data_IF_563592959722
#
_entry.id   IF_563592959722
#
_cell.length_a   1.000
_cell.length_b   1.000
_cell.length_c   1.000
_cell.angle_alpha   90.00
_cell.angle_beta   90.00
_cell.angle_gamma   90.00
#
_symmetry.space_group_name_H-M   'P 1'
#
loop_
_entity.id
_entity.type
_entity.pdbx_description
1 polymer ?
#
# COMPACT_ATOMS: atom_id res chain seq x y z
N UNK A 1 2.60 -98.53 29.30
CA UNK A 1 0.65 -98.32 29.42
C UNK A 1 0.11 -96.60 29.74
N UNK A 2 0.26 -95.50 28.97
CA UNK A 2 -0.27 -95.38 27.91
C UNK A 2 -0.08 -94.07 27.61
N UNK A 3 -0.06 -93.95 26.50
CA UNK A 3 0.65 -92.63 25.59
C UNK A 3 -0.96 -91.82 25.23
N UNK A 4 -0.76 -90.46 25.82
CA UNK A 4 -1.71 -89.42 24.74
C UNK A 4 -1.15 -88.52 24.31
N UNK A 5 -0.76 -88.36 23.02
CA UNK A 5 -0.33 -86.98 22.32
C UNK A 5 -2.03 -86.52 21.81
N UNK A 6 -2.47 -85.28 21.64
CA UNK A 6 -3.13 -84.69 21.37
C UNK A 6 -3.44 -83.15 20.84
N UNK A 7 -2.61 -82.60 19.87
CA UNK A 7 -2.97 -82.00 19.01
C UNK A 7 -3.57 -80.60 18.89
N UNK A 8 -2.83 -79.52 18.76
CA UNK A 8 -3.21 -79.10 18.19
C UNK A 8 -4.17 -77.42 18.36
N UNK A 9 -4.41 -76.63 18.71
CA UNK A 9 -4.79 -75.10 18.30
C UNK A 9 -3.89 -73.88 18.07
N UNK A 10 -3.83 -73.68 16.54
CA UNK A 10 -3.51 -72.35 16.33
C UNK A 10 -4.29 -71.33 17.13
N UNK A 11 -4.02 -70.25 17.73
CA UNK A 11 -4.30 -69.07 18.09
C UNK A 11 -3.79 -67.82 17.26
N UNK A 12 -3.72 -67.25 15.99
CA UNK A 12 -3.44 -65.98 15.64
C UNK A 12 -4.59 -65.04 16.15
N UNK A 13 -3.71 -64.22 16.86
CA UNK A 13 -4.72 -63.12 17.40
C UNK A 13 -4.46 -61.74 16.75
N UNK A 14 -4.87 -61.36 15.47
CA UNK A 14 -5.03 -60.05 14.92
C UNK A 14 -5.31 -59.22 15.60
N UNK A 15 -4.61 -58.27 16.02
CA UNK A 15 -4.90 -56.91 16.19
C UNK A 15 -5.65 -56.22 14.83
N UNK A 16 -6.49 -56.43 14.99
CA UNK A 16 -7.20 -55.19 14.04
C UNK A 16 -6.91 -53.64 14.47
N UNK A 17 -6.37 -53.03 14.05
CA UNK A 17 -6.34 -51.87 14.12
C UNK A 17 -7.42 -51.50 13.36
N UNK A 18 -8.84 -51.22 14.09
CA UNK A 18 -9.13 -49.91 13.44
C UNK A 18 -9.23 -48.42 13.40
N UNK A 19 -8.67 -48.01 12.25
CA UNK A 19 -8.17 -46.90 12.18
C UNK A 19 -9.85 -46.24 12.11
N UNK A 20 -10.42 -45.68 13.42
CA UNK A 20 -11.70 -44.34 13.05
C UNK A 20 -11.46 -43.51 11.89
N UNK A 21 -11.85 -43.64 10.67
CA UNK A 21 -11.59 -42.46 10.02
C UNK A 21 -12.83 -42.11 10.24
N UNK A 22 -12.17 -40.23 10.86
CA UNK A 22 -13.15 -39.70 11.11
C UNK A 22 -13.97 -38.61 9.80
N UNK A 23 -14.95 -38.24 9.27
CA UNK A 23 -14.99 -37.87 8.41
C UNK A 23 -14.17 -36.50 8.23
N UNK A 24 -13.58 -36.20 7.75
CA UNK A 24 -13.12 -34.93 6.73
C UNK A 24 -14.25 -34.16 6.62
N UNK A 25 -15.25 -34.31 6.16
CA UNK A 25 -16.34 -33.45 5.68
C UNK A 25 -17.17 -32.83 6.68
N UNK A 26 -16.76 -32.74 7.99
CA UNK A 26 -17.49 -31.72 9.27
C UNK A 26 -16.71 -30.70 9.61
N UNK A 27 -15.65 -30.23 8.45
CA UNK A 27 -15.05 -29.09 8.39
C UNK A 27 -15.64 -27.91 7.66
N UNK A 28 -16.36 -28.60 6.94
CA UNK A 28 -16.83 -27.27 6.04
C UNK A 28 -17.60 -26.48 6.59
N UNK A 29 -17.75 -25.00 7.04
CA UNK A 29 -18.32 -24.10 7.30
C UNK A 29 -17.35 -23.58 8.57
N UNK A 30 -16.17 -23.59 8.66
CA UNK A 30 -15.55 -23.01 10.09
C UNK A 30 -14.03 -22.69 10.04
N UNK A 31 -14.11 -21.02 9.65
CA UNK A 31 -13.27 -20.51 9.57
C UNK A 31 -12.01 -20.31 10.47
N UNK A 32 -10.59 -21.44 9.80
CA UNK A 32 -9.50 -22.22 10.60
C UNK A 32 -9.19 -20.70 11.64
N UNK A 33 -8.24 -21.17 12.87
CA UNK A 33 -7.72 -19.97 13.51
C UNK A 33 -6.65 -19.44 12.71
N UNK A 34 -5.62 -19.81 11.54
CA UNK A 34 -5.08 -19.64 10.86
C UNK A 34 -5.55 -18.53 9.34
N UNK A 35 -6.48 -19.05 8.98
CA UNK A 35 -7.03 -17.93 8.48
C UNK A 35 -7.92 -16.84 9.02
N UNK A 36 -8.20 -17.11 10.04
CA UNK A 36 -8.47 -15.63 10.95
C UNK A 36 -7.54 -14.93 11.54
N UNK A 37 -6.77 -15.40 11.40
CA UNK A 37 -5.19 -14.58 11.27
C UNK A 37 -4.75 -13.87 10.93
N UNK A 38 -5.00 -14.05 9.32
CA UNK A 38 -4.44 -13.92 7.57
C UNK A 38 -5.43 -12.57 7.83
N UNK A 39 -6.69 -12.50 7.69
CA UNK A 39 -7.36 -11.83 8.04
C UNK A 39 -7.55 -10.57 8.59
N UNK A 40 -6.97 -10.98 9.56
CA UNK A 40 -6.59 -9.70 10.83
C UNK A 40 -5.77 -8.83 10.31
N UNK A 41 -4.55 -9.88 9.78
CA UNK A 41 -2.77 -9.08 9.25
C UNK A 41 -3.50 -8.02 7.92
N UNK A 42 -4.62 -9.26 7.01
CA UNK A 42 -4.59 -8.09 5.80
C UNK A 42 -5.41 -6.97 6.29
N UNK A 43 -6.71 -7.05 7.17
CA UNK A 43 -7.12 -6.35 7.43
C UNK A 43 -6.40 -4.84 8.09
N UNK A 44 -5.47 -5.05 8.94
CA UNK A 44 -4.55 -3.77 9.21
C UNK A 44 -3.89 -3.13 8.82
N UNK A 45 -3.21 -4.21 7.42
CA UNK A 45 -2.20 -3.51 6.24
C UNK A 45 -3.55 -2.66 5.68
N UNK A 46 -4.33 -3.08 4.87
CA UNK A 46 -5.56 -1.88 4.48
C UNK A 46 -5.82 -0.85 5.06
N UNK A 47 -5.58 -1.22 6.63
CA UNK A 47 -5.80 0.30 7.28
C UNK A 47 -4.82 1.65 7.43
N UNK A 48 -3.36 0.14 7.03
CA UNK A 48 -2.21 1.08 7.66
C UNK A 48 -1.84 1.82 6.01
N UNK A 49 -2.19 1.24 5.45
CA UNK A 49 -2.17 1.94 3.47
C UNK A 49 -3.18 3.54 3.04
N UNK A 50 -4.31 2.97 3.85
CA UNK A 50 -5.57 3.88 3.83
C UNK A 50 -4.95 5.30 4.89
N UNK A 51 -4.33 4.89 6.00
CA UNK A 51 -3.82 5.88 6.54
C UNK A 51 -2.31 6.86 5.62
N UNK A 52 -1.23 6.29 4.87
CA UNK A 52 -0.29 6.66 4.21
C UNK A 52 -1.14 7.33 2.99
N UNK A 53 -1.95 6.90 2.25
CA UNK A 53 -2.48 7.38 0.71
C UNK A 53 -3.16 8.71 1.88
N UNK A 54 -3.60 9.24 2.92
CA UNK A 54 -4.25 10.11 3.47
C UNK A 54 -2.81 11.06 4.02
N UNK A 55 -2.19 10.54 4.28
CA UNK A 55 -0.50 11.30 4.19
C UNK A 55 -0.32 11.92 3.16
N UNK A 56 -0.04 11.45 1.79
CA UNK A 56 0.31 11.52 1.08
C UNK A 56 -0.51 12.79 0.22
N UNK A 57 -1.99 12.78 0.46
CA UNK A 57 -2.50 13.36 0.47
C UNK A 57 -2.55 15.11 0.63
N UNK A 58 -2.11 15.08 1.52
CA UNK A 58 -1.64 15.90 3.01
C UNK A 58 -0.44 16.91 2.36
N UNK A 59 0.50 15.81 2.53
CA UNK A 59 1.99 16.66 1.37
C UNK A 59 1.57 16.64 -0.32
N UNK A 60 0.72 16.38 -0.94
CA UNK A 60 0.23 16.67 -1.84
C UNK A 60 -0.59 18.12 -1.91
N UNK A 61 -0.71 18.24 -1.23
CA UNK A 61 -2.17 19.55 -1.12
C UNK A 61 -0.88 21.15 -0.22
N UNK A 62 0.34 20.37 0.47
CA UNK A 62 1.43 21.29 1.21
C UNK A 62 1.76 21.79 -0.15
N UNK A 63 2.52 20.91 -0.82
CA UNK A 63 3.03 20.95 -2.06
C UNK A 63 2.58 22.21 -3.05
N UNK A 64 1.19 21.69 -3.44
CA UNK A 64 0.42 23.38 -3.81
C UNK A 64 0.26 24.31 -3.75
N UNK A 65 0.19 24.21 -2.05
CA UNK A 65 0.11 25.88 -1.98
C UNK A 65 1.66 26.18 -1.46
N UNK A 66 2.57 25.81 -1.39
CA UNK A 66 4.31 26.11 -1.66
C UNK A 66 4.31 26.51 -3.20
N UNK A 67 3.98 25.83 -4.34
CA UNK A 67 4.12 25.89 -5.80
C UNK A 67 2.95 27.03 -6.03
N UNK A 68 2.27 27.93 -4.93
CA UNK A 68 1.06 28.86 -5.31
C UNK A 68 1.54 30.25 -4.66
N UNK A 69 2.70 29.85 -3.90
CA UNK A 69 3.26 30.78 -3.24
C UNK A 69 4.74 31.22 -3.80
N UNK A 70 5.27 30.31 -4.08
CA UNK A 70 6.67 30.53 -5.08
C UNK A 70 6.23 31.14 -6.47
N UNK A 71 4.89 31.33 -6.86
CA UNK A 71 4.38 31.59 -8.46
C UNK A 71 3.82 32.96 -8.07
N UNK A 72 3.93 33.39 -6.85
CA UNK A 72 3.04 34.84 -6.18
C UNK A 72 4.67 35.72 -6.01
N UNK A 73 5.40 34.64 -5.54
CA UNK A 73 6.87 35.80 -5.26
C UNK A 73 7.60 36.09 -6.88
N UNK A 74 7.76 34.88 -7.72
CA UNK A 74 8.20 35.60 -9.05
C UNK A 74 7.24 36.27 -9.88
N UNK A 75 5.98 36.33 -10.07
CA UNK A 75 5.13 37.61 -10.12
C UNK A 75 5.73 39.16 -9.50
N UNK A 76 6.07 39.00 -7.99
CA UNK A 76 6.45 39.71 -7.89
C UNK A 76 7.79 40.46 -7.89
N UNK A 77 8.78 39.56 -8.23
CA UNK A 77 10.22 39.77 -8.71
C UNK A 77 10.07 40.39 -10.04
N UNK A 78 9.04 40.28 -10.91
CA UNK A 78 9.15 40.09 -12.29
C UNK A 78 8.39 41.70 -12.13
N UNK A 79 7.68 42.24 -10.88
CA UNK A 79 7.46 43.72 -10.87
C UNK A 79 8.46 44.47 -10.17
N UNK A 80 9.21 43.93 -9.33
CA UNK A 80 10.58 44.84 -8.71
C UNK A 80 11.29 45.49 -10.01
N UNK A 81 11.90 44.08 -10.95
CA UNK A 81 12.87 44.38 -11.96
C UNK A 81 12.25 45.49 -13.09
N UNK A 82 10.80 45.71 -13.32
CA UNK A 82 10.13 46.23 -13.86
C UNK A 82 9.87 48.15 -13.25
N UNK A 83 10.11 47.60 -12.11
CA UNK A 83 10.31 49.08 -11.35
C UNK A 83 11.86 49.72 -11.73
N UNK A 84 12.53 48.43 -11.16
CA UNK A 84 14.29 48.80 -11.30
C UNK A 84 14.24 49.50 -12.80
N UNK A 85 14.34 48.71 -13.84
CA UNK A 85 14.36 49.58 -15.16
C UNK A 85 13.93 50.68 -15.04
N UNK A 86 12.74 51.43 -14.55
CA UNK A 86 11.89 52.82 -14.81
C UNK A 86 12.26 53.27 -14.16
N UNK A 87 13.51 53.38 -13.12
CA UNK A 87 14.14 53.92 -11.83
C UNK A 87 15.55 53.89 -12.48
N UNK A 88 16.09 53.51 -13.66
CA UNK A 88 17.10 53.86 -14.36
C UNK A 88 18.59 52.61 -13.48
N UNK A 89 18.15 51.69 -12.94
CA UNK A 89 19.25 50.75 -12.59
C UNK A 89 19.84 50.38 -13.64
N UNK A 90 21.09 49.58 -12.77
CA UNK A 90 22.36 49.72 -13.98
C UNK A 90 21.91 48.15 -14.79
N UNK A 91 22.81 47.87 -15.64
CA UNK A 91 22.55 46.79 -16.82
C UNK A 91 22.91 45.30 -15.53
N UNK A 92 24.09 45.91 -14.49
CA UNK A 92 24.09 44.53 -14.01
C UNK A 92 23.41 44.20 -12.92
N UNK A 93 22.38 44.89 -12.47
CA UNK A 93 21.36 44.85 -11.59
C UNK A 93 20.27 44.51 -12.17
N UNK A 94 19.77 44.85 -13.49
CA UNK A 94 18.64 44.21 -13.94
C UNK A 94 19.52 42.47 -14.42
N UNK A 95 20.42 42.55 -14.97
CA UNK A 95 21.08 41.40 -15.47
C UNK A 95 20.87 40.28 -14.51
N UNK A 96 21.64 40.43 -12.88
CA UNK A 96 21.17 39.64 -11.95
C UNK A 96 19.55 39.39 -11.51
N UNK A 97 18.55 40.45 -11.68
CA UNK A 97 17.33 39.86 -11.19
C UNK A 97 16.64 38.58 -12.13
N UNK A 98 17.74 39.10 -13.46
CA UNK A 98 16.47 38.13 -14.90
C UNK A 98 16.97 37.19 -14.73
N UNK A 99 18.70 36.70 -14.07
CA UNK A 99 19.08 35.33 -13.62
C UNK A 99 18.59 34.51 -12.64
N UNK A 100 17.70 35.76 -11.42
CA UNK A 100 17.33 34.77 -10.46
C UNK A 100 16.27 34.64 -10.73
N UNK A 101 14.74 35.50 -11.49
CA UNK A 101 13.53 35.31 -12.20
C UNK A 101 13.93 33.82 -12.98
N UNK A 102 14.95 33.78 -13.63
CA UNK A 102 15.20 32.58 -14.77
C UNK A 102 15.33 30.95 -14.05
N UNK A 103 16.26 31.47 -12.42
CA UNK A 103 16.51 30.33 -11.70
C UNK A 103 15.02 30.27 -11.08
N UNK A 104 13.79 30.76 -10.38
CA UNK A 104 13.04 30.46 -9.63
C UNK A 104 11.62 29.55 -11.02
N UNK A 105 12.01 30.18 -12.08
CA UNK A 105 11.19 29.85 -13.22
C UNK A 105 11.33 28.06 -13.27
N UNK A 106 12.58 27.81 -13.05
CA UNK A 106 13.11 26.33 -13.36
C UNK A 106 12.91 25.61 -12.30
N UNK A 107 13.38 26.13 -10.94
CA UNK A 107 12.64 25.56 -10.02
C UNK A 107 11.38 25.29 -9.77
N UNK A 108 10.27 26.62 -9.86
CA UNK A 108 8.92 25.83 -10.23
C UNK A 108 8.48 25.26 -11.47
N UNK A 109 9.19 24.80 -12.42
CA UNK A 109 8.85 23.71 -13.58
C UNK A 109 9.67 22.49 -13.04
N UNK A 110 10.45 22.53 -12.12
CA UNK A 110 10.62 21.22 -11.61
C UNK A 110 9.88 20.65 -10.27
N UNK A 111 9.46 21.48 -9.79
CA UNK A 111 8.03 21.26 -8.61
C UNK A 111 6.93 21.47 -9.03
N UNK A 112 6.66 21.42 -10.49
CA UNK A 112 5.25 21.17 -11.07
C UNK A 112 5.60 19.64 -11.31
N UNK A 113 6.55 19.15 -11.83
CA UNK A 113 7.22 18.16 -12.45
C UNK A 113 7.00 16.78 -11.17
N UNK A 114 7.46 17.20 -10.40
CA UNK A 114 7.29 16.67 -8.79
C UNK A 114 6.01 16.04 -8.57
N UNK A 115 5.50 17.42 -8.15
CA UNK A 115 3.84 17.04 -7.90
C UNK A 115 2.80 16.15 -8.66
N UNK A 116 3.57 16.52 -10.07
CA UNK A 116 2.66 15.77 -11.23
C UNK A 116 3.47 14.46 -11.27
N UNK A 117 4.22 13.75 -10.83
CA UNK A 117 4.88 12.30 -10.16
C UNK A 117 3.71 12.05 -8.98
N UNK A 118 3.82 12.68 -7.66
CA UNK A 118 3.08 12.60 -6.24
C UNK A 118 1.95 12.13 -6.50
N UNK A 119 1.48 12.82 -7.88
CA UNK A 119 -0.31 12.94 -7.92
C UNK A 119 -0.50 11.45 -8.49
N UNK A 120 0.58 10.59 -9.52
CA UNK A 120 0.55 9.52 -10.33
C UNK A 120 0.32 8.34 -9.54
N UNK A 121 1.03 8.76 -8.58
CA UNK A 121 1.88 7.97 -7.12
C UNK A 121 0.28 7.34 -6.60
N UNK A 122 -0.39 8.34 -6.15
CA UNK A 122 -1.06 8.29 -5.65
C UNK A 122 -2.63 7.91 -5.71
N UNK A 123 -2.66 7.94 -7.18
CA UNK A 123 -3.24 7.79 -7.61
C UNK A 123 -3.23 6.10 -8.08
N UNK A 124 -1.97 5.26 -8.20
CA UNK A 124 -1.22 4.10 -8.24
C UNK A 124 -1.99 3.69 -6.89
N UNK A 125 -1.83 3.92 -5.85
CA UNK A 125 -1.61 3.59 -4.27
C UNK A 125 -3.27 3.02 -4.18
N UNK A 126 -3.97 4.42 -4.31
CA UNK A 126 -5.61 4.47 -4.34
C UNK A 126 -5.89 3.37 -5.31
N UNK A 127 -5.65 2.76 -6.38
CA UNK A 127 -5.88 1.58 -7.13
C UNK A 127 -5.79 0.45 -6.39
N UNK A 128 -4.23 0.35 -6.22
CA UNK A 128 -3.80 -0.52 -5.46
C UNK A 128 -5.09 -0.95 -4.35
N UNK A 129 -4.62 -0.35 -3.11
CA UNK A 129 -5.88 0.06 -2.10
C UNK A 129 -7.19 -0.61 -2.32
N UNK A 130 -7.49 -0.27 -3.54
CA UNK A 130 -9.10 -0.74 -4.33
C UNK A 130 -9.34 -2.26 -4.32
N UNK A 131 -8.06 -2.64 -4.61
CA UNK A 131 -7.71 -3.88 -5.45
C UNK A 131 -8.10 -4.92 -4.32
N UNK A 132 -6.95 -4.81 -3.50
CA UNK A 132 -6.75 -5.27 -1.99
C UNK A 132 -7.90 -5.44 -1.11
N UNK A 133 -8.74 -4.44 -1.28
CA UNK A 133 -9.81 -4.42 -0.44
C UNK A 133 -10.88 -5.33 -1.33
N UNK A 134 -11.04 -5.48 -2.50
CA UNK A 134 -11.71 -6.60 -3.09
C UNK A 134 -11.24 -8.05 -3.07
N UNK A 135 -9.96 -8.03 -2.92
CA UNK A 135 -9.10 -9.59 -2.36
C UNK A 135 -9.75 -9.72 -1.23
N UNK A 136 -9.37 -9.14 -0.19
CA UNK A 136 -9.86 -8.76 1.12
C UNK A 136 -11.40 -9.66 1.43
N UNK A 137 -11.98 -8.73 0.50
CA UNK A 137 -13.40 -9.26 0.39
C UNK A 137 -14.21 -10.64 -0.35
N UNK A 138 -13.27 -11.05 -1.07
CA UNK A 138 -13.38 -12.64 -1.59
C UNK A 138 -12.69 -13.21 -0.50
N UNK A 139 -11.48 -12.71 0.16
CA UNK A 139 -10.86 -14.37 1.09
C UNK A 139 -12.15 -14.56 1.80
N UNK A 140 -12.48 -13.16 2.54
CA UNK A 140 -13.54 -12.98 3.72
C UNK A 140 -14.68 -14.18 3.14
N UNK A 141 -14.91 -13.85 2.14
CA UNK A 141 -16.52 -14.86 1.58
C UNK A 141 -16.19 -16.32 1.55
N UNK A 142 -14.93 -16.52 0.73
CA UNK A 142 -14.37 -17.82 0.56
C UNK A 142 -13.96 -18.59 2.03
N UNK A 143 -13.35 -17.93 3.04
CA UNK A 143 -13.27 -18.36 4.28
C UNK A 143 -15.17 -19.01 5.34
N UNK A 144 -15.73 -18.08 4.46
CA UNK A 144 -17.24 -18.30 5.27
C UNK A 144 -17.71 -19.55 4.38
N UNK A 145 -18.07 -19.70 3.23
CA UNK A 145 -17.92 -21.07 2.72
C UNK A 145 -17.14 -22.57 2.99
N UNK A 146 -16.26 -22.02 3.04
CA UNK A 146 -15.29 -22.83 3.91
C UNK A 146 -15.35 -23.65 5.22
#
# INVERSE_FOLDING_TARGET
MSTQKTLLTLGLLAAALSAVAAPESALAGRITQAERAELRHDRRELHRDKREIRQDRREVHQDRRELRADRKELINDRRELRRDIRKGASKSEIAQDMREIRADRKELAQDKLELAKDRRELKGDRRELRRERREYRQDWKDALKN
#
